data_IF_982554200257
#
_entry.id   IF_982554200257
#
_cell.length_a   1.000
_cell.length_b   1.000
_cell.length_c   1.000
_cell.angle_alpha   90.00
_cell.angle_beta   90.00
_cell.angle_gamma   90.00
#
_symmetry.space_group_name_H-M   'P 1'
#
loop_
_entity.id
_entity.type
_entity.pdbx_description
1 polymer ?
#
# COMPACT_ATOMS: atom_id res chain seq x y z
N UNK A 1 15.82 27.79 -21.04
CA UNK A 1 15.21 26.93 -20.18
C UNK A 1 14.46 27.75 -19.03
N UNK A 2 12.99 28.12 -19.15
CA UNK A 2 12.39 28.94 -18.32
C UNK A 2 12.09 28.35 -17.08
N UNK A 3 12.12 28.76 -16.48
CA UNK A 3 11.56 28.52 -14.96
C UNK A 3 10.22 28.12 -15.00
N UNK A 4 9.93 26.64 -14.73
CA UNK A 4 8.91 26.27 -15.14
C UNK A 4 8.06 26.25 -13.00
N UNK A 5 9.03 26.40 -12.30
CA UNK A 5 8.96 26.82 -10.95
C UNK A 5 7.79 28.26 -10.95
N UNK A 6 7.83 29.10 -11.64
CA UNK A 6 6.94 30.67 -11.84
C UNK A 6 6.20 30.97 -12.25
N UNK A 7 5.54 29.48 -13.04
CA UNK A 7 4.40 29.46 -13.59
C UNK A 7 3.06 29.39 -11.67
N UNK A 8 2.27 30.20 -12.37
CA UNK A 8 0.91 30.47 -11.23
C UNK A 8 0.25 29.11 -11.08
N UNK A 9 0.25 28.83 -12.49
CA UNK A 9 -0.79 27.50 -12.54
C UNK A 9 -0.03 26.24 -12.05
N UNK A 10 1.31 26.06 -11.98
CA UNK A 10 2.18 25.12 -11.39
C UNK A 10 2.31 25.17 -9.80
N UNK A 11 2.28 26.47 -9.50
CA UNK A 11 2.14 26.71 -8.24
C UNK A 11 1.14 26.26 -7.34
N UNK A 12 -0.37 26.70 -8.44
CA UNK A 12 -1.60 26.65 -7.41
C UNK A 12 -1.98 24.32 -7.73
N UNK A 13 -1.59 24.02 -8.82
CA UNK A 13 -1.64 22.66 -9.02
C UNK A 13 -0.58 21.69 -8.13
N UNK A 14 0.59 22.69 -8.23
CA UNK A 14 1.20 21.58 -6.87
C UNK A 14 0.66 21.92 -5.41
N UNK A 15 -0.04 23.09 -4.98
CA UNK A 15 -0.79 23.02 -3.70
C UNK A 15 -2.01 22.68 -3.43
N UNK A 16 -2.65 22.23 -4.55
CA UNK A 16 -3.61 21.31 -4.72
C UNK A 16 -3.23 19.95 -4.27
N UNK A 17 -2.22 19.59 -5.09
CA UNK A 17 -1.62 18.00 -4.80
C UNK A 17 -0.99 17.96 -3.33
N UNK A 18 -0.12 19.05 -3.04
CA UNK A 18 0.49 18.85 -1.40
C UNK A 18 -0.62 19.21 -0.67
N UNK A 19 -2.07 19.90 -0.85
CA UNK A 19 -3.15 19.66 0.29
C UNK A 19 -3.81 18.77 0.36
N UNK A 20 -4.10 18.07 -1.12
CA UNK A 20 -4.77 17.02 -0.47
C UNK A 20 -3.96 15.22 -0.39
N UNK A 21 -2.75 15.17 -1.39
CA UNK A 21 -2.12 14.23 -1.57
C UNK A 21 -0.37 14.29 -0.43
N UNK A 22 -0.17 15.86 -0.46
CA UNK A 22 0.82 16.14 0.90
C UNK A 22 -0.27 15.70 2.51
N UNK A 23 1.41 16.06 3.26
CA UNK A 23 0.92 15.49 4.90
C UNK A 23 0.05 16.37 5.39
N UNK A 24 -1.18 15.70 5.27
CA UNK A 24 -2.36 16.09 5.74
C UNK A 24 -2.39 15.81 7.55
N UNK A 25 -3.09 16.93 8.23
CA UNK A 25 -2.93 17.38 9.55
C UNK A 25 -3.60 16.42 10.19
N UNK A 26 -4.53 15.30 9.57
CA UNK A 26 -5.59 14.11 10.21
C UNK A 26 -4.09 13.59 11.78
N UNK A 27 -5.15 13.50 12.58
CA UNK A 27 -4.06 12.57 13.64
C UNK A 27 -4.09 11.66 13.29
N UNK A 28 -2.94 11.13 13.28
CA UNK A 28 -2.33 9.81 12.98
C UNK A 28 -0.83 9.53 12.96
N UNK A 29 -0.30 9.08 13.91
CA UNK A 29 1.24 8.99 13.43
C UNK A 29 1.53 7.90 12.97
N UNK A 30 2.95 7.20 12.43
CA UNK A 30 3.27 6.12 11.88
C UNK A 30 2.69 5.34 10.76
N UNK A 31 3.26 4.25 10.80
CA UNK A 31 3.37 3.58 9.07
C UNK A 31 1.76 2.91 8.80
N UNK A 32 0.70 2.69 10.04
CA UNK A 32 -0.86 2.11 9.78
C UNK A 32 -1.23 3.47 9.07
N UNK A 33 -1.30 4.94 9.31
CA UNK A 33 -2.00 5.88 8.75
C UNK A 33 -1.76 6.44 7.42
N UNK A 34 -0.37 5.86 7.22
CA UNK A 34 -0.21 6.08 5.47
C UNK A 34 -0.43 5.24 4.91
N UNK A 35 -0.64 3.79 4.92
CA UNK A 35 -1.18 2.25 4.80
C UNK A 35 -3.00 2.96 4.55
N UNK A 36 -3.61 3.60 5.15
CA UNK A 36 -4.93 3.65 5.70
C UNK A 36 -5.13 4.52 4.35
N UNK A 37 -4.46 5.55 4.48
CA UNK A 37 -4.53 7.04 3.70
C UNK A 37 -4.08 6.25 2.04
N UNK A 38 -3.23 5.68 2.02
CA UNK A 38 -2.94 5.14 0.08
C UNK A 38 -4.04 4.49 -0.25
N UNK A 39 -4.86 3.62 0.29
CA UNK A 39 -5.57 2.69 0.50
C UNK A 39 -7.34 3.58 0.28
N UNK A 40 -7.15 4.30 1.11
CA UNK A 40 -8.28 5.29 1.01
C UNK A 40 -8.28 5.58 -0.66
N UNK A 41 -7.64 6.81 -1.19
CA UNK A 41 -7.35 7.32 -2.54
C UNK A 41 -7.20 6.20 -3.41
N UNK A 42 -6.67 4.79 -3.19
CA UNK A 42 -6.89 3.77 -4.17
C UNK A 42 -8.27 3.41 -3.95
N UNK A 43 -9.20 3.17 -3.10
CA UNK A 43 -10.31 3.10 -3.01
C UNK A 43 -11.46 4.10 -3.56
N UNK A 44 -11.63 5.51 -3.56
CA UNK A 44 -11.56 6.20 -4.39
C UNK A 44 -11.33 6.42 -5.87
N UNK A 45 -9.95 5.81 -6.06
CA UNK A 45 -9.87 5.48 -7.83
C UNK A 45 -10.59 4.35 -8.43
N UNK A 46 -10.43 3.36 -7.72
CA UNK A 46 -11.21 2.14 -7.77
C UNK A 46 -12.90 2.47 -7.97
N UNK A 47 -13.27 3.12 -6.84
CA UNK A 47 -14.64 3.48 -7.11
C UNK A 47 -14.90 4.44 -8.01
N UNK A 48 -14.22 5.30 -8.92
CA UNK A 48 -15.01 6.14 -10.11
C UNK A 48 -14.27 5.40 -11.41
N UNK A 49 -13.04 5.01 -11.60
CA UNK A 49 -12.86 4.72 -12.41
C UNK A 49 -13.06 3.56 -12.83
N UNK A 50 -13.56 2.36 -12.03
CA UNK A 50 -14.17 0.81 -11.96
C UNK A 50 -15.47 0.70 -12.35
N UNK A 51 -16.17 2.67 -12.33
CA UNK A 51 -17.89 2.00 -13.19
C UNK A 51 -17.48 2.30 -14.52
N UNK A 52 -16.62 3.07 -14.92
CA UNK A 52 -15.92 3.59 -16.17
C UNK A 52 -15.43 2.44 -16.72
N UNK A 53 -14.70 1.65 -16.25
CA UNK A 53 -14.06 0.29 -16.89
C UNK A 53 -14.79 -0.40 -16.72
N UNK A 54 -16.21 -1.39 -15.73
CA UNK A 54 -16.64 -1.77 -15.70
C UNK A 54 -18.10 -1.59 -17.10
N UNK A 55 -18.50 -0.40 -17.14
CA UNK A 55 -19.32 -0.03 -18.34
C UNK A 55 -18.84 -0.30 -20.04
N UNK A 56 -17.23 -0.24 -19.84
CA UNK A 56 -16.54 -0.46 -21.32
C UNK A 56 -16.62 -2.01 -21.08
N UNK A 57 -15.64 -2.38 -20.98
CA UNK A 57 -15.66 -3.97 -20.45
C UNK A 57 -16.89 -5.03 -20.92
N UNK A 58 -17.85 -4.51 -19.74
CA UNK A 58 -19.31 -5.50 -19.65
C UNK A 58 -20.07 -4.82 -21.32
N UNK A 59 -20.14 -3.70 -21.59
CA UNK A 59 -20.44 -3.85 -22.70
C UNK A 59 -19.62 -4.42 -23.97
N UNK A 60 -18.73 -4.37 -24.05
CA UNK A 60 -17.85 -5.51 -25.15
C UNK A 60 -17.72 -6.66 -24.82
N UNK A 61 -18.09 -7.22 -23.72
CA UNK A 61 -18.12 -8.59 -23.90
C UNK A 61 -19.89 -9.12 -24.23
N UNK A 62 -20.24 -8.23 -23.52
CA UNK A 62 -22.43 -8.36 -23.82
C UNK A 62 -22.22 -8.63 -25.39
N UNK A 63 -21.24 -7.55 -26.02
CA UNK A 63 -21.27 -7.53 -27.70
C UNK A 63 -20.76 -8.56 -28.34
N UNK A 64 -19.78 -9.15 -27.59
CA UNK A 64 -19.06 -10.09 -28.28
C UNK A 64 -19.63 -11.37 -27.98
N UNK A 65 -20.56 -11.48 -27.30
CA UNK A 65 -21.24 -12.90 -26.62
C UNK A 65 -20.51 -13.59 -25.63
N UNK A 66 -19.44 -12.89 -25.02
CA UNK A 66 -18.41 -13.63 -23.56
C UNK A 66 -19.40 -13.33 -22.69
N UNK A 67 -20.59 -14.32 -22.60
CA UNK A 67 -20.75 -14.46 -21.33
C UNK A 67 -20.38 -14.56 -19.95
N UNK A 68 -19.20 -15.66 -20.00
CA UNK A 68 -18.70 -16.23 -18.77
C UNK A 68 -17.90 -15.12 -18.20
N UNK A 69 -17.29 -14.44 -19.40
CA UNK A 69 -16.53 -12.95 -18.96
C UNK A 69 -17.21 -11.98 -18.15
N UNK A 70 -18.34 -11.44 -18.68
CA UNK A 70 -19.11 -10.39 -18.35
C UNK A 70 -19.55 -10.87 -16.97
N UNK A 71 -20.41 -12.46 -16.71
CA UNK A 71 -20.73 -12.60 -15.34
C UNK A 71 -19.48 -12.48 -14.17
N UNK A 72 -17.92 -12.87 -14.64
CA UNK A 72 -16.95 -12.89 -13.66
C UNK A 72 -16.95 -11.80 -13.38
N UNK A 73 -16.81 -10.79 -14.92
CA UNK A 73 -16.82 -8.95 -14.17
C UNK A 73 -17.66 -8.44 -13.69
N UNK A 74 -18.37 -8.73 -13.47
CA UNK A 74 -19.95 -7.85 -12.51
C UNK A 74 -19.61 -8.55 -11.52
N UNK A 75 -19.34 -9.97 -10.72
CA UNK A 75 -19.49 -10.86 -9.83
C UNK A 75 -18.07 -9.76 -9.41
N UNK A 76 -16.52 -9.67 -9.76
CA UNK A 76 -15.56 -9.01 -9.42
C UNK A 76 -16.07 -7.31 -8.53
N UNK A 77 -16.51 -6.81 -10.19
CA UNK A 77 -16.88 -5.52 -10.30
C UNK A 77 -18.15 -5.09 -8.45
N UNK A 78 -19.26 -5.58 -8.34
CA UNK A 78 -20.04 -5.65 -7.28
C UNK A 78 -19.46 -6.07 -6.40
N UNK A 79 -19.13 -7.18 -6.39
CA UNK A 79 -18.08 -7.62 -4.55
C UNK A 79 -17.05 -6.02 -4.34
N UNK A 80 -16.29 -5.75 -5.34
CA UNK A 80 -15.33 -5.13 -5.10
C UNK A 80 -15.99 -3.78 -4.34
N UNK A 81 -17.19 -3.20 -5.56
CA UNK A 81 -18.01 -1.73 -4.40
C UNK A 81 -18.62 -2.39 -3.38
N UNK A 82 -19.21 -3.23 -2.99
CA UNK A 82 -19.56 -3.46 -2.04
C UNK A 82 -18.47 -3.67 -0.91
N UNK A 83 -17.05 -4.14 -0.58
CA UNK A 83 -16.65 -4.17 0.50
C UNK A 83 -15.79 -2.96 0.42
N UNK A 84 -15.64 -2.36 -0.58
CA UNK A 84 -14.73 -0.87 -0.66
C UNK A 84 -15.82 0.60 0.04
N UNK A 85 -17.12 0.06 -0.16
CA UNK A 85 -17.95 1.03 0.85
C UNK A 85 -18.46 0.93 2.07
N UNK A 86 -18.33 -0.48 2.40
CA UNK A 86 -18.79 -0.59 3.70
C UNK A 86 -17.91 0.13 4.96
N UNK A 87 -18.20 0.59 5.83
CA UNK A 87 -17.76 1.91 6.67
C UNK A 87 -17.56 0.80 7.60
N UNK A 88 -17.93 -0.42 8.11
CA UNK A 88 -18.25 -1.41 9.04
C UNK A 88 -16.63 -2.40 8.91
N UNK A 89 -16.64 -2.69 7.53
CA UNK A 89 -14.74 -3.56 7.08
C UNK A 89 -13.62 -2.67 7.78
N UNK A 90 -13.29 -3.95 8.44
CA UNK A 90 -12.29 -3.42 9.24
C UNK A 90 -11.34 -3.52 7.56
N UNK A 91 -9.78 -2.39 7.85
CA UNK A 91 -9.09 -1.53 6.68
C UNK A 91 -8.28 -3.14 6.23
N UNK A 92 -7.69 -3.81 7.23
CA UNK A 92 -6.73 -5.25 7.11
C UNK A 92 -7.71 -6.34 5.76
N UNK A 93 -9.37 -6.61 6.32
CA UNK A 93 -9.67 -7.13 5.20
C UNK A 93 -9.99 -6.88 4.38
N UNK A 94 -10.39 -5.55 4.07
CA UNK A 94 -10.59 -4.99 2.72
C UNK A 94 -9.25 -4.60 1.46
N UNK A 95 -8.09 -4.36 2.07
CA UNK A 95 -6.78 -4.87 1.53
C UNK A 95 -7.11 -6.53 1.40
N UNK A 96 -7.33 -7.36 1.65
CA UNK A 96 -7.06 -8.65 1.35
C UNK A 96 -7.98 -9.02 0.37
N UNK A 97 -9.32 -8.40 0.49
CA UNK A 97 -10.00 -8.90 -0.65
C UNK A 97 -9.50 -7.61 -1.93
N UNK A 98 -9.21 -6.78 -1.75
CA UNK A 98 -8.35 -5.90 -2.96
C UNK A 98 -7.51 -7.23 -3.98
N UNK A 99 -6.71 -7.45 -2.70
CA UNK A 99 -5.69 -8.15 -3.50
C UNK A 99 -5.76 -9.61 -4.10
N UNK A 100 -7.11 -10.39 -3.06
CA UNK A 100 -7.63 -11.83 -3.78
C UNK A 100 -8.62 -11.05 -5.17
N UNK A 101 -9.03 -10.11 -5.40
CA UNK A 101 -9.93 -9.93 -5.99
C UNK A 101 -9.00 -9.25 -7.51
N UNK A 102 -7.61 -8.96 -7.23
CA UNK A 102 -6.68 -8.67 -8.04
C UNK A 102 -6.00 -10.12 -8.94
N UNK A 103 -5.53 -10.62 -8.03
CA UNK A 103 -4.88 -12.36 -8.42
C UNK A 103 -5.85 -12.98 -8.50
N UNK A 104 -7.34 -13.08 -8.60
CA UNK A 104 -8.40 -13.99 -8.84
C UNK A 104 -9.09 -13.42 -10.21
N UNK A 105 -8.54 -12.65 -10.16
CA UNK A 105 -9.00 -12.05 -11.70
C UNK A 105 -7.69 -12.34 -12.90
N UNK A 106 -6.65 -12.43 -12.57
CA UNK A 106 -5.22 -12.42 -13.56
C UNK A 106 -5.25 -13.77 -13.47
N UNK A 107 -5.54 -14.92 -12.51
CA UNK A 107 -5.47 -16.02 -12.56
C UNK A 107 -6.83 -16.59 -13.32
N UNK A 108 -7.93 -16.11 -13.64
CA UNK A 108 -9.08 -16.27 -14.00
C UNK A 108 -8.76 -16.17 -15.81
N UNK A 109 -7.92 -14.94 -16.01
CA UNK A 109 -8.10 -14.42 -17.46
C UNK A 109 -6.79 -15.62 -18.13
N UNK A 110 -6.16 -16.02 -16.95
CA UNK A 110 -4.80 -16.69 -17.54
C UNK A 110 -4.86 -18.23 -17.52
N UNK A 111 -6.44 -18.89 -17.02
CA UNK A 111 -7.09 -19.96 -17.46
C UNK A 111 -7.92 -19.91 -18.42
N UNK A 112 -9.08 -19.08 -18.96
CA UNK A 112 -10.40 -18.54 -19.33
C UNK A 112 -9.77 -18.29 -21.17
N UNK A 113 -8.59 -18.17 -21.44
CA UNK A 113 -8.07 -17.92 -22.90
C UNK A 113 -7.30 -17.33 -23.33
N UNK A 114 -7.16 -16.17 -24.09
CA UNK A 114 -6.31 -15.15 -25.26
C UNK A 114 -6.26 -14.14 -24.47
N UNK A 115 -5.82 -14.24 -22.84
CA UNK A 115 -5.69 -12.87 -22.12
C UNK A 115 -4.14 -12.79 -21.64
N UNK A 116 -3.18 -13.94 -22.06
CA UNK A 116 -2.51 -13.93 -20.67
C UNK A 116 -1.60 -12.73 -20.81
N UNK A 117 -1.29 -11.86 -21.73
CA UNK A 117 -0.99 -10.21 -21.18
C UNK A 117 -1.83 -9.16 -20.48
N UNK A 118 -2.95 -9.36 -20.67
CA UNK A 118 -3.55 -8.55 -19.66
C UNK A 118 -3.29 -9.68 -18.08
N UNK A 119 -3.82 -10.93 -17.97
CA UNK A 119 -3.78 -11.54 -16.28
C UNK A 119 -2.45 -10.97 -16.09
N UNK A 120 -1.60 -11.19 -16.82
CA UNK A 120 -0.11 -10.55 -16.29
C UNK A 120 -0.28 -9.50 -15.38
N UNK A 121 -0.97 -8.84 -16.52
CA UNK A 121 -1.05 -7.01 -15.64
C UNK A 121 -1.62 -6.41 -14.23
N UNK A 122 -2.77 -7.79 -14.28
CA UNK A 122 -3.48 -8.04 -13.11
C UNK A 122 -2.27 -8.55 -11.88
N UNK A 123 -1.95 -9.37 -12.24
CA UNK A 123 -1.05 -10.05 -11.11
C UNK A 123 0.27 -9.22 -10.96
N UNK A 124 0.99 -8.54 -11.64
CA UNK A 124 1.95 -7.20 -11.86
C UNK A 124 1.16 -6.40 -10.32
N UNK A 125 -0.03 -6.06 -10.38
CA UNK A 125 -0.75 -5.00 -10.16
C UNK A 125 -0.98 -5.55 -8.56
N UNK A 126 -1.20 -6.52 -8.16
CA UNK A 126 -1.80 -7.47 -7.23
C UNK A 126 -0.13 -7.28 -6.33
N UNK A 127 0.88 -7.85 -7.09
CA UNK A 127 2.18 -7.82 -6.28
C UNK A 127 2.91 -6.46 -5.80
N UNK A 128 2.44 -5.46 -6.19
CA UNK A 128 2.85 -3.74 -6.14
C UNK A 128 1.97 -3.57 -4.58
N UNK A 129 0.50 -4.12 -4.79
CA UNK A 129 -0.47 -3.66 -4.20
C UNK A 129 -0.01 -3.99 -2.74
N UNK A 130 0.35 -5.59 -2.85
CA UNK A 130 0.62 -5.87 -1.94
C UNK A 130 1.70 -5.69 -0.76
N UNK A 131 2.69 -5.23 -1.76
CA UNK A 131 3.75 -4.59 -0.99
C UNK A 131 3.43 -3.23 -0.13
N UNK A 132 2.69 -2.53 -1.18
CA UNK A 132 2.48 -1.38 -0.61
C UNK A 132 1.49 -1.45 0.46
N UNK A 133 0.48 -2.68 0.79
CA UNK A 133 -0.65 -2.45 1.54
C UNK A 133 -0.13 -2.71 2.65
N UNK A 134 0.47 -3.94 2.53
CA UNK A 134 0.54 -5.30 3.64
C UNK A 134 2.21 -5.19 3.69
N UNK A 135 3.14 -4.98 2.79
CA UNK A 135 4.57 -5.11 3.17
C UNK A 135 4.95 -6.08 2.54
N UNK A 136 6.48 -6.05 2.73
CA UNK A 136 7.47 -7.17 2.22
C UNK A 136 7.09 -8.41 2.02
N UNK A 137 6.61 -8.72 3.33
CA UNK A 137 6.78 -10.49 3.23
C UNK A 137 5.78 -10.93 2.77
N UNK A 138 4.38 -10.20 2.59
CA UNK A 138 3.13 -10.28 1.67
C UNK A 138 3.64 -10.31 0.43
N UNK A 139 4.12 -9.52 0.13
CA UNK A 139 4.63 -8.93 -1.59
C UNK A 139 5.50 -10.10 -2.36
N UNK A 140 6.35 -11.04 -1.17
CA UNK A 140 7.45 -12.45 -1.45
C UNK A 140 6.36 -13.48 -1.91
N UNK A 141 5.25 -13.30 -0.65
CA UNK A 141 4.17 -14.65 -0.68
C UNK A 141 3.56 -14.45 -2.56
N UNK A 142 2.90 -13.30 -2.29
CA UNK A 142 2.58 -12.81 -4.01
C UNK A 142 3.42 -13.00 -4.90
N UNK A 143 4.53 -12.84 -5.15
CA UNK A 143 5.50 -13.31 -6.43
C UNK A 143 5.42 -15.21 -6.12
N UNK A 144 5.85 -15.63 -4.98
CA UNK A 144 5.92 -16.96 -4.73
C UNK A 144 4.35 -17.73 -5.49
N UNK A 145 3.07 -16.89 -5.15
CA UNK A 145 1.75 -17.56 -5.52
C UNK A 145 1.59 -17.16 -7.20
N UNK A 146 2.20 -16.05 -7.78
CA UNK A 146 2.21 -15.79 -9.11
C UNK A 146 3.17 -16.87 -9.82
N UNK A 147 4.54 -17.37 -9.56
CA UNK A 147 5.41 -18.41 -10.15
C UNK A 147 4.60 -19.42 -10.63
N UNK A 148 3.97 -20.07 -9.46
CA UNK A 148 2.49 -21.48 -9.08
C UNK A 148 1.92 -20.94 -10.27
N UNK A 149 1.31 -20.20 -9.83
CA UNK A 149 -0.26 -19.77 -10.74
C UNK A 149 0.13 -19.86 -12.71
N UNK A 150 1.67 -19.65 -12.89
CA UNK A 150 2.02 -19.32 -13.96
C UNK A 150 2.29 -20.65 -14.86
N UNK A 151 3.03 -21.29 -13.80
CA UNK A 151 3.53 -22.87 -13.87
C UNK A 151 2.45 -23.51 -13.52
N UNK A 152 1.70 -23.64 -13.43
CA UNK A 152 0.13 -23.87 -13.14
C UNK A 152 -0.59 -24.49 -15.09
N UNK A 153 -0.58 -22.72 -14.79
CA UNK A 153 -1.81 -22.35 -16.54
C UNK A 153 -0.75 -22.58 -17.65
N UNK A 154 0.77 -22.73 -17.77
CA UNK A 154 1.58 -23.41 -18.54
C UNK A 154 1.34 -24.88 -19.12
N UNK A 155 1.17 -25.24 -17.71
CA UNK A 155 1.28 -27.03 -17.66
C UNK A 155 -0.02 -26.92 -18.36
N UNK A 156 -1.36 -26.00 -18.04
CA UNK A 156 -2.76 -26.57 -18.45
C UNK A 156 -2.94 -26.61 -20.00
N UNK A 157 -2.17 -25.49 -20.58
CA UNK A 157 -2.35 -25.32 -22.03
C UNK A 157 -1.57 -25.80 -22.73
N UNK A 158 -0.32 -26.06 -22.39
CA UNK A 158 0.85 -26.64 -22.79
C UNK A 158 1.06 -28.31 -22.66
N UNK A 159 0.69 -28.69 -22.23
CA UNK A 159 1.06 -30.05 -21.92
C UNK A 159 -0.15 -31.07 -22.44
N UNK A 160 -0.79 -31.18 -23.14
CA UNK A 160 -1.61 -31.82 -24.31
C UNK A 160 -2.77 -32.82 -23.63
N UNK A 161 -2.72 -32.79 -22.24
CA UNK A 161 -3.18 -33.21 -21.27
C UNK A 161 -4.94 -33.24 -21.13
N UNK A 162 -5.24 -31.76 -21.55
CA UNK A 162 -6.37 -31.24 -21.71
C UNK A 162 -6.77 -30.70 -23.36
N UNK A 163 -8.28 -31.17 -23.59
CA UNK A 163 -8.32 -31.04 -24.81
C UNK A 163 -9.33 -29.28 -24.78
N UNK A 164 -8.37 -28.11 -25.14
CA UNK A 164 -9.07 -26.98 -24.85
C UNK A 164 -10.08 -26.84 -26.57
N UNK A 165 -11.41 -26.11 -26.34
CA UNK A 165 -11.88 -25.99 -27.00
C UNK A 165 -11.67 -23.84 -27.78
N UNK A 166 -10.62 -23.18 -27.11
CA UNK A 166 -10.38 -22.58 -27.28
C UNK A 166 -8.84 -22.76 -27.37
N UNK A 167 -7.77 -22.57 -28.12
CA UNK A 167 -6.44 -22.67 -27.38
C UNK A 167 -5.35 -21.22 -26.82
N UNK A 168 -4.59 -21.47 -26.67
CA UNK A 168 -3.72 -20.01 -26.05
C UNK A 168 -3.76 -19.14 -26.95
N UNK A 169 -3.26 -18.13 -26.63
CA UNK A 169 -3.14 -17.06 -27.64
C UNK A 169 -1.44 -17.14 -28.21
N UNK A 170 -0.93 -18.16 -27.38
CA UNK A 170 0.70 -17.76 -27.67
C UNK A 170 1.32 -19.06 -27.19
N UNK A 171 2.58 -19.08 -28.87
CA UNK A 171 3.28 -20.41 -28.37
C UNK A 171 3.94 -20.41 -26.75
N UNK A 172 3.99 -22.12 -26.82
CA UNK A 172 4.61 -22.36 -25.44
C UNK A 172 6.15 -21.56 -25.40
N UNK A 173 6.77 -21.62 -26.44
CA UNK A 173 8.14 -20.40 -26.42
C UNK A 173 7.71 -18.94 -26.08
N UNK A 174 6.56 -18.58 -26.72
CA UNK A 174 6.22 -17.04 -26.34
C UNK A 174 5.77 -16.82 -24.91
N UNK A 175 5.23 -17.98 -24.69
CA UNK A 175 4.60 -18.31 -23.29
C UNK A 175 5.87 -17.93 -21.98
N UNK A 176 6.55 -18.83 -21.88
CA UNK A 176 8.03 -19.04 -21.54
C UNK A 176 8.63 -17.84 -21.29
N UNK A 177 8.49 -16.98 -22.62
CA UNK A 177 9.68 -15.89 -22.70
C UNK A 177 8.72 -14.90 -22.06
N UNK A 178 7.87 -14.65 -22.05
CA UNK A 178 6.74 -13.57 -21.61
C UNK A 178 6.43 -14.03 -19.86
N UNK A 179 6.53 -15.18 -19.32
CA UNK A 179 6.66 -15.43 -18.12
C UNK A 179 8.34 -14.95 -16.90
N UNK A 180 9.22 -15.69 -17.65
CA UNK A 180 10.30 -15.13 -17.58
C UNK A 180 10.73 -13.48 -17.65
N UNK A 181 10.16 -13.13 -18.36
CA UNK A 181 10.22 -11.80 -18.21
C UNK A 181 9.53 -10.85 -17.12
N UNK A 182 8.21 -11.21 -16.82
CA UNK A 182 7.24 -11.00 -16.01
C UNK A 182 7.82 -11.39 -14.37
N UNK A 183 8.53 -12.18 -14.77
CA UNK A 183 8.61 -12.44 -13.28
C UNK A 183 10.25 -11.62 -12.49
N UNK A 184 11.02 -11.45 -13.62
CA UNK A 184 12.05 -10.44 -13.61
C UNK A 184 11.84 -9.39 -13.57
N UNK A 185 10.51 -8.90 -13.99
CA UNK A 185 10.46 -7.11 -13.80
C UNK A 185 9.40 -6.72 -12.67
N UNK A 186 8.48 -8.15 -12.28
CA UNK A 186 8.15 -8.01 -11.16
C UNK A 186 9.14 -7.90 -9.88
N UNK A 187 10.15 -8.62 -9.90
CA UNK A 187 11.07 -8.68 -9.10
C UNK A 187 12.05 -7.22 -8.82
N UNK A 188 12.41 -6.90 -10.04
CA UNK A 188 12.88 -5.79 -10.37
C UNK A 188 12.38 -4.48 -9.90
N UNK A 189 10.89 -4.52 -9.80
CA UNK A 189 9.92 -3.12 -9.77
C UNK A 189 9.95 -3.55 -8.14
N UNK A 190 9.73 -4.87 -7.26
CA UNK A 190 9.20 -5.21 -6.31
C UNK A 190 10.78 -4.78 -5.16
N UNK A 191 12.34 -5.03 -5.26
CA UNK A 191 12.85 -4.85 -4.38
C UNK A 191 13.21 -3.28 -4.35
N UNK A 192 13.19 -2.53 -4.84
CA UNK A 192 13.47 -1.18 -4.63
C UNK A 192 12.51 -0.42 -4.01
N UNK A 193 11.23 -0.53 -4.35
CA UNK A 193 9.80 -0.14 -3.67
C UNK A 193 9.83 -0.91 -2.23
N UNK A 194 10.24 -2.51 -2.02
CA UNK A 194 10.58 -2.76 -0.54
C UNK A 194 11.87 -2.11 0.14
N UNK A 195 12.65 -1.64 -0.69
CA UNK A 195 13.70 -1.21 0.15
C UNK A 195 13.47 0.13 0.70
N UNK A 196 12.76 0.80 -0.33
CA UNK A 196 11.98 2.34 0.12
C UNK A 196 11.14 1.92 1.19
N UNK A 197 10.20 1.29 1.40
CA UNK A 197 9.35 1.01 2.14
C UNK A 197 9.49 0.68 4.05
N UNK A 198 10.61 -0.22 3.42
CA UNK A 198 11.22 -0.72 4.75
C UNK A 198 12.06 0.38 5.45
N UNK A 199 13.06 1.35 4.72
CA UNK A 199 13.74 2.10 5.12
C UNK A 199 13.23 3.34 5.54
N UNK A 200 12.00 3.69 4.99
CA UNK A 200 10.84 4.75 5.63
C UNK A 200 10.38 4.30 6.58
N UNK A 201 9.85 2.93 7.19
CA UNK A 201 9.28 2.46 7.98
C UNK A 201 10.66 2.40 9.45
N UNK A 202 11.81 2.33 8.86
CA UNK A 202 12.59 2.16 9.89
C UNK A 202 13.26 3.45 10.00
N UNK A 203 13.14 4.56 9.67
CA UNK A 203 13.64 5.80 10.31
C UNK A 203 12.31 6.50 11.16
N UNK A 204 11.08 6.37 10.59
CA UNK A 204 10.01 6.87 11.32
C UNK A 204 9.99 5.91 12.72
N UNK A 205 10.40 4.68 13.09
CA UNK A 205 10.00 3.97 13.73
C UNK A 205 11.25 4.08 14.79
N UNK A 206 12.98 4.98 14.23
CA UNK A 206 13.96 5.27 14.69
C UNK A 206 13.85 7.05 15.36
N UNK A 207 12.76 7.13 14.60
CA UNK A 207 12.20 8.85 15.27
C UNK A 207 11.09 8.87 16.12
N UNK A 208 10.05 7.90 15.88
CA UNK A 208 9.26 8.09 17.67
C UNK A 208 10.13 7.12 18.87
N UNK A 209 11.62 6.55 18.44
CA UNK A 209 12.12 6.29 19.86
C UNK A 209 12.60 7.48 20.28
N UNK A 210 13.53 8.20 19.65
CA UNK A 210 14.45 9.32 20.12
C UNK A 210 13.16 10.64 20.73
N UNK A 211 12.22 10.55 19.67
CA UNK A 211 11.13 11.43 20.88
C UNK A 211 10.59 10.75 21.77
N UNK A 212 10.95 9.58 22.19
CA UNK A 212 10.36 9.32 23.48
C UNK A 212 11.55 9.07 24.39
N UNK A 213 12.47 9.13 24.48
CA UNK A 213 13.87 9.22 25.11
C UNK A 213 13.94 10.44 25.28
N UNK A 214 13.87 11.41 24.67
CA UNK A 214 14.21 12.81 24.65
C UNK A 214 12.94 13.25 25.45
N UNK A 215 11.35 13.01 25.56
CA UNK A 215 10.62 13.33 26.47
C UNK A 215 10.80 13.11 27.81
N UNK A 216 11.43 11.38 27.99
CA UNK A 216 11.90 11.04 29.40
C UNK A 216 12.58 11.54 29.58
N UNK A 217 14.24 12.36 28.96
CA UNK A 217 15.10 13.02 29.75
C UNK A 217 14.75 14.30 30.04
N UNK A 218 13.67 15.13 29.40
CA UNK A 218 13.13 16.36 30.02
C UNK A 218 12.11 16.20 31.16
N UNK A 219 11.72 14.98 31.35
CA UNK A 219 10.56 14.71 32.50
C UNK A 219 11.88 14.63 33.67
N UNK A 220 12.70 13.76 33.46
CA UNK A 220 14.09 13.80 34.72
C UNK A 220 14.79 15.40 34.69
N UNK A 221 14.86 16.02 33.95
CA UNK A 221 15.34 17.14 34.02
C UNK A 221 14.67 18.32 34.64
N UNK A 222 13.51 18.17 34.62
CA UNK A 222 12.48 19.14 35.12
C UNK A 222 12.18 18.78 36.98
N UNK A 223 12.20 17.41 36.65
CA UNK A 223 12.30 16.59 38.01
C UNK A 223 13.48 17.16 39.07
N UNK A 224 15.10 16.97 38.51
CA UNK A 224 16.11 17.20 38.93
C UNK A 224 16.21 18.80 39.79
N UNK A 225 15.71 19.79 38.61
CA UNK A 225 15.11 21.04 38.85
C UNK A 225 14.51 21.41 39.61
N UNK A 226 13.54 20.66 39.71
CA UNK A 226 12.68 21.27 41.35
C UNK A 226 13.18 20.79 42.18
N UNK A 227 13.66 19.65 42.42
CA UNK A 227 14.36 19.16 43.45
C UNK A 227 15.95 19.99 44.49
N UNK A 228 16.51 20.57 42.83
CA UNK A 228 17.64 21.09 43.43
C UNK A 228 17.05 23.07 43.87
N UNK A 229 15.62 23.40 43.22
CA UNK A 229 14.82 24.50 44.07
C UNK A 229 14.65 24.38 45.25
N UNK A 230 14.04 23.20 45.40
CA UNK A 230 13.41 22.69 46.83
C UNK A 230 14.21 22.68 47.83
N UNK A 231 15.67 22.40 47.29
CA UNK A 231 16.77 22.16 48.32
C UNK A 231 17.51 23.19 48.61
N UNK A 232 17.39 23.93 47.63
CA UNK A 232 17.82 25.94 48.08
C UNK A 232 16.84 26.31 48.80
N UNK A 233 15.77 26.53 48.73
CA UNK A 233 14.66 27.16 49.33
C UNK A 233 14.68 26.69 50.67
N UNK A 234 14.96 25.26 51.35
CA UNK A 234 15.05 24.74 52.28
C UNK A 234 16.85 25.57 52.94
N UNK A 235 17.30 25.33 52.56
CA UNK A 235 18.84 25.76 52.82
C UNK A 235 18.97 27.55 53.16
N UNK A 236 18.21 28.20 52.17
CA UNK A 236 18.03 29.28 52.46
C UNK A 236 17.08 30.30 53.87
N UNK A 237 16.01 29.13 53.72
CA UNK A 237 15.10 29.15 55.16
C UNK A 237 15.77 28.88 56.41
N UNK A 238 16.92 27.53 56.66
CA UNK A 238 17.69 27.32 57.54
C UNK A 238 18.44 28.24 57.82
N UNK A 239 19.25 29.27 56.73
CA UNK A 239 20.09 30.17 57.48
C UNK A 239 19.28 31.13 57.44
N UNK A 240 18.11 31.96 57.85
CA UNK A 240 17.53 32.54 57.99
C UNK A 240 17.49 32.21 59.16
N UNK A 241 16.97 31.65 59.56
CA UNK A 241 16.20 30.59 60.99
C UNK A 241 17.85 30.82 62.01
N UNK A 242 18.88 30.36 61.44
CA UNK A 242 20.25 30.08 62.33
C UNK A 242 20.75 31.99 62.58
N UNK A 243 20.25 32.85 61.24
CA UNK A 243 20.92 33.70 61.81
C UNK A 243 19.97 34.82 62.73
N UNK A 244 18.75 34.36 62.61
CA UNK A 244 17.91 35.25 63.79
C UNK A 244 18.19 34.48 65.06
N UNK A 245 18.31 33.19 65.14
CA UNK A 245 18.98 32.67 66.12
C UNK A 245 20.39 33.22 67.34
N UNK A 246 21.55 33.46 66.46
CA UNK A 246 22.81 34.09 66.39
C UNK A 246 22.12 35.66 67.30
N UNK A 247 21.53 36.46 66.39
CA UNK A 247 21.40 37.82 66.62
C UNK A 247 20.64 38.15 68.20
N UNK A 248 19.50 37.12 68.54
CA UNK A 248 18.66 37.44 69.66
C UNK A 248 19.47 36.42 70.76
#
# INVERSE_FOLDING_TARGET
MSKLSENLWFRRFRALINRHLGPSSLPGEGIQYWRERIFHYFSLAVIFFGVALYLYYGLFFLLAGEYVFLVFLTAIFISSMLVLSLRKIPLKFKVGWVLFMLYLTGAFLLFSGPHTNIAMLFLFACSIMAVTMSGALTGIWYTIIHIITLFAAGFYWHSGYFMHLDPPDISLHTYINISILFVVLNIVTLAPLMSLLNGLMFSIKKELRYQRILHGEQADLVRARQKAEESDKLKSAFLSNMSHEIRT
#
